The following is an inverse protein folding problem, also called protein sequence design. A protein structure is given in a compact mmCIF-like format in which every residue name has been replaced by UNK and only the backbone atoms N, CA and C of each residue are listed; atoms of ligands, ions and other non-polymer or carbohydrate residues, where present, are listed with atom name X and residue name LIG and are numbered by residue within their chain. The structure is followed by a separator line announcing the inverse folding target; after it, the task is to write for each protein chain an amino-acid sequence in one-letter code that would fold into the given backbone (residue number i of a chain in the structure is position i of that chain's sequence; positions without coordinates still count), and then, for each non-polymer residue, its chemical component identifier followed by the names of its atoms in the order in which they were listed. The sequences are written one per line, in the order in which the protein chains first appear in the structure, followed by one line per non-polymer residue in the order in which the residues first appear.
data_IF_835594279549
#
_entry.id   IF_835594279549
#
_cell.length_a   1.000
_cell.length_b   1.000
_cell.length_c   1.000
_cell.angle_alpha   90.00
_cell.angle_beta   90.00
_cell.angle_gamma   90.00
#
_symmetry.space_group_name_H-M   'P 1'
#
loop_
_entity.id
_entity.type
_entity.pdbx_description
1 polymer ?
#
# COMPACT_ATOMS: atom_id res chain seq x y z
N UNK A 1 -35.34 -0.21 -12.45
CA UNK A 1 -34.66 -1.34 -12.87
C UNK A 1 -33.31 -1.36 -13.15
N UNK A 2 -32.35 -1.90 -12.40
CA UNK A 2 -30.51 -2.04 -12.88
C UNK A 2 -30.78 -3.59 -13.39
N UNK A 3 -30.06 -3.27 -14.71
CA UNK A 3 -29.79 -4.67 -15.52
C UNK A 3 -28.61 -5.40 -14.85
N UNK A 4 -28.86 -6.46 -13.94
CA UNK A 4 -28.24 -7.08 -13.09
C UNK A 4 -27.08 -7.53 -14.30
N UNK A 5 -25.44 -7.02 -14.54
CA UNK A 5 -24.58 -7.58 -15.86
C UNK A 5 -24.68 -8.83 -15.13
N UNK A 6 -25.18 -10.14 -16.69
CA UNK A 6 -24.91 -10.86 -16.53
C UNK A 6 -23.18 -11.94 -15.71
N UNK A 7 -24.11 -13.26 -15.09
CA UNK A 7 -22.93 -13.28 -13.58
C UNK A 7 -21.54 -13.88 -14.74
N UNK A 8 -21.17 -13.92 -16.11
CA UNK A 8 -20.52 -14.18 -16.37
C UNK A 8 -19.71 -13.15 -16.89
N UNK A 9 -20.42 -12.18 -17.15
CA UNK A 9 -19.46 -10.73 -17.52
C UNK A 9 -18.83 -10.14 -16.08
N UNK A 10 -19.49 -10.41 -14.93
CA UNK A 10 -19.16 -9.84 -13.82
C UNK A 10 -17.34 -11.19 -13.12
N UNK A 11 -17.74 -11.98 -13.65
CA UNK A 11 -16.15 -13.24 -13.55
C UNK A 11 -15.20 -12.63 -14.35
N UNK A 12 -15.64 -12.47 -15.57
CA UNK A 12 -14.37 -11.42 -16.18
C UNK A 12 -13.93 -10.68 -16.33
N UNK A 13 -14.52 -9.20 -15.09
CA UNK A 13 -14.48 -8.39 -14.94
C UNK A 13 -13.44 -8.70 -13.67
N UNK A 14 -13.63 -9.74 -12.71
CA UNK A 14 -13.17 -9.77 -11.77
C UNK A 14 -11.55 -10.34 -11.75
N UNK A 15 -11.36 -11.12 -13.13
CA UNK A 15 -10.41 -11.35 -13.47
C UNK A 15 -9.28 -10.68 -14.29
N UNK A 16 -10.09 -9.56 -14.92
CA UNK A 16 -9.58 -8.73 -15.33
C UNK A 16 -8.97 -7.65 -14.22
N UNK A 17 -9.58 -7.49 -13.10
CA UNK A 17 -9.26 -6.70 -12.17
C UNK A 17 -8.15 -7.18 -11.26
N UNK A 18 -7.88 -8.56 -11.48
CA UNK A 18 -7.03 -9.37 -10.75
C UNK A 18 -5.78 -9.26 -11.44
N UNK A 19 -5.59 -9.78 -12.94
CA UNK A 19 -4.86 -9.29 -13.17
C UNK A 19 -3.94 -8.18 -14.00
N UNK A 20 -4.64 -6.88 -14.04
CA UNK A 20 -4.70 -5.42 -14.02
C UNK A 20 -3.85 -5.24 -12.45
N UNK A 21 -3.92 -5.89 -11.53
CA UNK A 21 -3.91 -5.65 -10.13
C UNK A 21 -2.17 -6.11 -10.00
N UNK A 22 -2.26 -7.30 -10.69
CA UNK A 22 -0.88 -7.98 -10.64
C UNK A 22 0.32 -7.27 -11.39
N UNK A 23 -0.47 -6.95 -12.79
CA UNK A 23 0.16 -6.02 -13.61
C UNK A 23 1.02 -4.67 -13.25
N UNK A 24 -0.19 -4.77 -12.55
CA UNK A 24 0.27 -2.84 -11.48
C UNK A 24 1.53 -3.43 -10.43
N UNK A 25 1.37 -4.39 -10.07
CA UNK A 25 2.41 -4.49 -8.67
C UNK A 25 3.57 -4.94 -9.07
N UNK A 26 3.73 -5.76 -11.01
CA UNK A 26 5.20 -5.97 -11.13
C UNK A 26 5.40 -4.46 -11.83
N UNK A 27 4.78 -3.57 -12.36
CA UNK A 27 5.13 -2.48 -13.05
C UNK A 27 5.68 -1.68 -11.92
N UNK A 28 5.31 -1.47 -10.66
CA UNK A 28 5.48 -0.86 -9.38
C UNK A 28 6.70 -1.33 -9.18
N UNK A 29 6.63 -2.22 -8.72
CA UNK A 29 7.90 -2.99 -8.13
C UNK A 29 9.20 -3.15 -9.20
N UNK A 30 9.23 -3.24 -10.05
CA UNK A 30 9.91 -3.22 -11.10
C UNK A 30 10.40 -1.43 -11.30
N UNK A 31 9.57 -1.07 -11.11
CA UNK A 31 10.21 0.57 -11.27
C UNK A 31 11.29 0.98 -10.08
N UNK A 32 11.07 0.59 -8.89
CA UNK A 32 11.55 0.94 -7.82
C UNK A 32 12.71 -0.15 -7.77
N UNK A 33 12.72 -1.24 -8.72
CA UNK A 33 14.18 -2.07 -8.66
C UNK A 33 14.62 -1.49 -9.55
N UNK A 34 14.43 -0.77 -10.77
CA UNK A 34 15.34 -0.19 -12.03
C UNK A 34 15.62 0.86 -11.09
N UNK A 35 15.09 1.83 -10.26
CA UNK A 35 15.39 3.20 -9.73
C UNK A 35 17.23 2.35 -8.88
N UNK A 36 16.83 1.32 -8.03
CA UNK A 36 18.23 0.63 -7.06
C UNK A 36 18.80 0.25 -8.03
N UNK A 37 18.87 -0.08 -9.17
CA UNK A 37 20.13 -1.37 -10.13
C UNK A 37 20.60 0.20 -10.45
N UNK A 38 20.40 0.66 -11.33
CA UNK A 38 20.32 2.31 -12.00
C UNK A 38 21.56 2.95 -11.12
N UNK A 39 21.21 3.53 -9.90
CA UNK A 39 21.34 4.15 -9.07
C UNK A 39 22.83 3.58 -8.07
N UNK A 40 22.56 2.37 -7.56
CA UNK A 40 23.85 1.93 -6.62
C UNK A 40 24.47 0.24 -7.20
N UNK A 41 24.32 0.61 -8.40
CA UNK A 41 25.07 -0.82 -9.16
C UNK A 41 25.82 -2.14 -8.37
N UNK A 42 25.12 -2.48 -7.14
CA UNK A 42 25.60 -3.29 -5.89
C UNK A 42 25.34 -4.84 -6.22
N UNK A 43 25.78 -6.09 -5.89
CA UNK A 43 24.68 -7.02 -5.49
C UNK A 43 24.20 -7.11 -5.08
N UNK A 44 24.23 -6.89 -3.74
CA UNK A 44 23.47 -7.30 -2.37
C UNK A 44 21.50 -6.94 -2.84
N UNK A 45 21.91 -5.90 -4.35
CA UNK A 45 20.53 -5.67 -4.11
C UNK A 45 19.53 -6.40 -5.00
N UNK A 46 19.70 -7.55 -5.55
CA UNK A 46 19.55 -8.73 -6.23
C UNK A 46 18.54 -9.57 -5.26
N UNK A 47 18.81 -9.37 -3.85
CA UNK A 47 17.62 -9.94 -2.82
C UNK A 47 16.52 -9.45 -2.77
N UNK A 48 16.50 -8.19 -3.41
CA UNK A 48 14.87 -7.61 -3.17
C UNK A 48 14.25 -8.13 -4.27
N UNK A 49 14.78 -7.74 -5.59
CA UNK A 49 14.19 -8.69 -6.91
C UNK A 49 13.58 -10.68 -6.37
N UNK A 50 14.34 -10.98 -5.18
CA UNK A 50 13.64 -12.34 -4.65
C UNK A 50 12.51 -12.01 -3.91
N UNK A 51 12.50 -11.02 -3.10
CA UNK A 51 11.60 -10.70 -2.52
C UNK A 51 10.03 -10.01 -3.16
N UNK A 52 10.24 -9.57 -4.37
CA UNK A 52 9.09 -9.48 -5.09
C UNK A 52 9.25 -10.53 -5.79
N UNK A 53 9.73 -11.28 -6.13
CA UNK A 53 9.04 -12.30 -6.54
C UNK A 53 8.21 -13.44 -6.14
N UNK A 54 8.74 -13.52 -4.58
CA UNK A 54 7.75 -14.25 -3.79
C UNK A 54 6.43 -13.42 -3.56
N UNK A 55 6.30 -12.36 -3.51
CA UNK A 55 5.22 -11.26 -4.02
C UNK A 55 3.82 -11.52 -4.59
N UNK A 56 4.55 -11.42 -5.87
CA UNK A 56 4.14 -12.32 -7.12
C UNK A 56 3.48 -13.51 -6.96
N UNK A 57 4.34 -14.65 -6.55
CA UNK A 57 4.01 -15.85 -6.65
C UNK A 57 2.57 -16.01 -5.62
N UNK A 58 2.66 -15.38 -4.05
CA UNK A 58 1.65 -14.66 -3.73
C UNK A 58 0.18 -14.74 -4.03
N UNK A 59 0.09 -13.54 -5.04
CA UNK A 59 -0.56 -12.72 -5.85
C UNK A 59 -1.56 -13.84 -6.61
N UNK A 60 0.01 -14.62 -7.49
CA UNK A 60 -0.53 -15.83 -8.13
C UNK A 60 -1.54 -16.31 -7.72
N UNK A 61 -1.03 -17.17 -6.34
CA UNK A 61 -1.36 -18.15 -5.84
C UNK A 61 -3.15 -17.66 -5.41
N UNK A 62 -3.14 -16.43 -4.82
CA UNK A 62 -4.62 -16.01 -4.15
C UNK A 62 -5.41 -16.04 -5.55
N UNK A 63 -5.22 -15.27 -6.36
CA UNK A 63 -5.91 -15.41 -8.16
C UNK A 63 -6.50 -17.27 -8.54
N UNK A 64 -5.31 -17.89 -8.41
CA UNK A 64 -6.17 -18.96 -8.47
C UNK A 64 -6.65 -20.02 -7.54
N UNK A 65 -6.61 -19.39 -6.38
CA UNK A 65 -7.56 -19.96 -5.26
C UNK A 65 -9.42 -19.17 -5.18
N UNK A 66 -9.10 -18.15 -6.25
CA UNK A 66 -10.40 -17.37 -6.31
C UNK A 66 -11.31 -18.00 -7.39
N UNK A 67 -10.24 -18.22 -8.50
CA UNK A 67 -10.70 -18.97 -9.61
C UNK A 67 -11.11 -20.22 -9.26
N UNK A 68 -10.22 -21.37 -8.45
CA UNK A 68 -11.28 -22.77 -8.00
C UNK A 68 -12.25 -23.04 -6.91
N UNK A 69 -11.94 -21.74 -6.51
CA UNK A 69 -13.58 -21.50 -5.37
C UNK A 69 -14.55 -21.03 -6.88
N UNK A 70 -14.63 -20.55 -7.69
CA UNK A 70 -15.31 -20.14 -8.08
C UNK A 70 -15.77 -21.27 -9.01
N UNK A 71 -14.73 -21.79 -9.58
CA UNK A 71 -15.44 -23.25 -10.37
C UNK A 71 -16.20 -24.22 -9.27
N UNK A 72 -15.88 -24.26 -7.93
CA UNK A 72 -16.04 -25.04 -7.04
C UNK A 72 -17.61 -24.81 -6.50
N UNK A 73 -17.83 -23.75 -6.29
CA UNK A 73 -18.95 -23.32 -6.07
C UNK A 73 -20.38 -22.43 -6.91
N UNK A 74 -20.14 -23.28 -8.29
CA UNK A 74 -21.74 -23.57 -9.40
C UNK A 74 -22.31 -24.19 -8.90
N UNK A 75 -22.23 -24.94 -7.76
CA UNK A 75 -23.24 -26.02 -6.83
C UNK A 75 -23.97 -24.94 -5.80
N UNK A 76 -23.47 -24.24 -4.82
CA UNK A 76 -24.35 -23.80 -3.59
C UNK A 76 -24.20 -22.77 -3.20
N UNK A 77 -25.34 -22.08 -2.96
CA UNK A 77 -25.85 -20.51 -3.13
C UNK A 77 -25.58 -19.72 -2.07
N UNK A 78 -23.84 -20.03 -1.58
CA UNK A 78 -23.92 -19.18 0.09
C UNK A 78 -22.34 -19.19 0.36
N UNK A 79 -21.24 -18.35 -0.36
CA UNK A 79 -20.09 -17.94 0.27
C UNK A 79 -19.90 -17.00 -0.86
N UNK A 80 -20.68 -15.82 -0.15
CA UNK A 80 -20.41 -14.33 -0.46
C UNK A 80 -18.92 -13.72 0.84
N UNK A 81 -18.90 -15.04 1.07
CA UNK A 81 -17.71 -15.21 2.51
C UNK A 81 -16.19 -15.50 2.23
N UNK A 82 -16.24 -16.43 1.03
CA UNK A 82 -15.09 -16.84 0.57
C UNK A 82 -13.79 -15.86 -0.17
N UNK A 83 -13.63 -14.98 -0.88
CA UNK A 83 -13.27 -14.37 -1.37
C UNK A 83 -12.32 -12.99 -1.08
N UNK A 84 -13.61 -12.43 0.41
CA UNK A 84 -12.50 -11.26 1.16
C UNK A 84 -11.76 -11.83 2.39
N UNK A 85 -11.69 -13.42 1.92
CA UNK A 85 -10.69 -14.10 3.06
C UNK A 85 -8.81 -14.16 2.73
N UNK A 86 -8.50 -14.00 1.38
CA UNK A 86 -7.19 -13.69 1.44
C UNK A 86 -6.92 -12.60 1.07
N UNK A 87 -7.50 -11.29 0.82
CA UNK A 87 -7.04 -9.99 0.31
C UNK A 87 -6.50 -9.55 1.16
N UNK A 88 -6.04 -9.64 2.75
CA UNK A 88 -5.45 -9.41 3.46
C UNK A 88 -3.95 -9.76 3.66
N UNK A 89 -3.88 -10.83 2.95
CA UNK A 89 -2.79 -12.07 2.85
C UNK A 89 -1.63 -11.21 1.43
N UNK A 90 -2.57 -10.74 0.64
CA UNK A 90 -1.95 -10.35 -0.61
C UNK A 90 -1.43 -8.59 -0.42
N UNK A 91 -2.09 -8.21 0.42
CA UNK A 91 -1.61 -6.69 0.85
C UNK A 91 -0.99 -6.36 2.08
N UNK A 92 -0.79 -7.56 2.41
CA UNK A 92 0.37 -7.76 3.78
C UNK A 92 1.69 -7.80 2.72
N UNK A 93 2.11 -8.98 2.39
CA UNK A 93 2.90 -9.60 1.64
C UNK A 93 3.26 -8.11 0.81
N UNK A 94 2.61 -7.79 0.22
CA UNK A 94 3.02 -6.58 -1.02
C UNK A 94 3.13 -5.15 0.32
N UNK A 95 2.18 -4.52 0.97
CA UNK A 95 3.15 -3.87 1.84
C UNK A 95 4.23 -4.01 2.50
N UNK A 96 4.27 -4.92 3.24
CA UNK A 96 5.70 -5.26 4.00
C UNK A 96 6.95 -5.46 2.74
N UNK A 97 6.79 -5.69 1.65
CA UNK A 97 8.11 -5.20 0.99
C UNK A 97 7.88 -4.08 0.15
N UNK A 98 6.85 -3.59 0.20
CA UNK A 98 6.93 -2.41 -0.03
C UNK A 98 7.32 -0.88 0.81
N UNK A 99 6.84 -1.62 2.17
CA UNK A 99 7.71 -0.91 3.40
C UNK A 99 9.37 -0.80 3.36
N UNK A 100 9.85 -2.08 3.17
CA UNK A 100 10.78 -2.21 3.02
C UNK A 100 11.93 -2.15 2.40
N UNK A 101 11.32 -1.75 0.83
CA UNK A 101 11.41 -0.33 0.05
C UNK A 101 11.90 0.76 0.92
N UNK A 102 10.99 1.31 0.94
CA UNK A 102 10.54 2.79 1.14
C UNK A 102 11.67 3.08 1.92
N UNK A 103 12.17 1.93 3.52
CA UNK A 103 12.78 1.93 4.49
C UNK A 103 14.08 1.87 3.97
N UNK A 104 14.44 1.37 2.84
CA UNK A 104 15.90 1.09 2.30
C UNK A 104 16.28 2.26 1.82
N UNK A 105 15.44 2.69 1.04
CA UNK A 105 15.40 3.88 0.09
C UNK A 105 16.20 5.41 1.16
N UNK A 106 15.36 5.99 1.89
CA UNK A 106 15.30 6.63 2.80
C UNK A 106 16.47 6.88 4.18
N UNK A 107 16.99 5.29 4.88
CA UNK A 107 17.56 4.81 5.35
C UNK A 107 19.55 4.67 5.04
N UNK A 108 19.61 3.60 3.42
CA UNK A 108 20.40 3.45 2.83
C UNK A 108 20.98 4.66 1.97
N UNK A 109 19.96 5.26 1.31
CA UNK A 109 21.08 5.92 0.23
C UNK A 109 20.67 7.58 0.57
N UNK A 110 20.62 8.01 1.96
CA UNK A 110 20.67 9.37 2.33
C UNK A 110 21.98 9.76 2.19
N UNK A 111 22.90 9.29 2.63
CA UNK A 111 24.56 9.66 1.89
C UNK A 111 25.03 9.76 0.49
N UNK A 112 24.46 8.91 -0.27
CA UNK A 112 24.70 8.95 -2.08
C UNK A 112 23.96 9.57 -2.52
N UNK A 113 23.11 10.38 -2.30
CA UNK A 113 22.10 11.05 -3.11
C UNK A 113 23.59 12.51 -3.38
N UNK A 114 23.43 12.74 -4.78
CA UNK A 114 24.78 13.58 -5.23
C UNK A 114 24.12 15.02 -4.99
N UNK A 115 25.06 15.78 -3.99
CA UNK A 115 24.73 17.28 -3.50
C UNK A 115 25.02 17.62 -5.44
N UNK A 116 23.90 18.35 -6.19
CA UNK A 116 23.90 18.88 -7.11
C UNK A 116 24.75 20.36 -7.35
N UNK A 117 25.51 20.21 -7.80
CA UNK A 117 24.96 21.08 -9.65
C UNK A 117 25.55 20.22 -10.65
N UNK A 118 25.13 19.55 -11.46
CA UNK A 118 25.16 18.82 -13.27
C UNK A 118 24.45 18.22 -13.34
N UNK A 119 23.72 18.01 -14.68
CA UNK A 119 22.90 16.57 -14.88
C UNK A 119 21.56 17.33 -14.88
N UNK A 120 20.89 18.03 -16.04
CA UNK A 120 19.41 18.30 -15.88
C UNK A 120 18.63 17.51 -16.45
N UNK A 121 19.04 16.28 -17.18
CA UNK A 121 17.80 15.94 -17.92
C UNK A 121 17.24 14.48 -17.17
N UNK A 122 18.33 13.79 -16.65
CA UNK A 122 17.79 12.16 -16.13
C UNK A 122 17.09 12.38 -14.71
N UNK A 123 17.49 13.30 -14.12
CA UNK A 123 17.20 13.70 -12.81
C UNK A 123 15.51 13.58 -12.33
N UNK A 124 14.99 15.04 -13.01
CA UNK A 124 13.69 14.82 -13.08
C UNK A 124 12.63 13.78 -13.24
N UNK A 125 12.84 12.74 -14.49
CA UNK A 125 12.39 11.68 -14.49
C UNK A 125 12.53 10.73 -13.38
N UNK A 126 13.79 10.60 -12.50
CA UNK A 126 13.87 10.04 -11.44
C UNK A 126 13.02 9.94 -10.01
N UNK A 127 12.66 11.38 -10.20
CA UNK A 127 11.61 12.10 -8.84
C UNK A 127 10.73 11.44 -9.01
N UNK A 128 9.98 12.14 -9.97
CA UNK A 128 8.69 11.96 -10.90
C UNK A 128 8.45 10.32 -10.68
N UNK A 129 9.22 9.46 -11.05
CA UNK A 129 8.80 7.78 -10.93
C UNK A 129 9.08 7.45 -9.52
N UNK A 130 9.87 7.70 -8.58
CA UNK A 130 9.56 7.50 -7.09
C UNK A 130 8.17 7.82 -7.28
N UNK A 131 7.65 9.32 -7.10
CA UNK A 131 6.59 9.46 -6.34
C UNK A 131 5.20 8.89 -7.25
N UNK A 132 5.30 8.57 -8.69
CA UNK A 132 4.36 7.34 -9.59
C UNK A 132 4.33 6.35 -8.87
N UNK A 133 5.55 5.80 -8.97
CA UNK A 133 5.63 4.72 -7.95
C UNK A 133 5.14 4.21 -7.01
N UNK A 134 4.90 5.56 -5.99
CA UNK A 134 4.31 5.38 -4.48
C UNK A 134 3.14 5.38 -5.19
N UNK A 135 2.49 6.47 -5.62
CA UNK A 135 1.02 6.60 -6.29
C UNK A 135 0.22 5.11 -6.62
N UNK A 136 0.62 4.32 -7.38
CA UNK A 136 0.47 3.51 -8.14
C UNK A 136 -0.04 2.38 -6.85
N UNK A 137 0.30 2.53 -5.39
CA UNK A 137 0.07 1.69 -4.24
C UNK A 137 -1.75 1.80 -4.09
N UNK A 138 -2.49 2.90 -4.02
CA UNK A 138 -3.92 3.30 -3.73
C UNK A 138 -4.66 2.55 -5.24
N UNK A 139 -3.79 2.51 -6.37
CA UNK A 139 -4.64 1.69 -7.56
C UNK A 139 -4.65 0.35 -7.10
N UNK A 140 -3.39 0.06 -6.93
CA UNK A 140 -3.26 -1.44 -6.37
C UNK A 140 -4.15 -2.00 -5.15
N UNK A 141 -4.34 -0.82 -4.30
CA UNK A 141 -5.45 -1.58 -3.41
C UNK A 141 -6.58 -1.73 -3.24
N UNK A 142 -7.10 -0.37 -4.51
CA UNK A 142 -8.92 -0.38 -4.85
C UNK A 142 -8.73 -1.20 -5.54
N UNK A 143 -8.06 -2.24 -6.68
CA UNK A 143 -8.12 -2.88 -7.62
C UNK A 143 -7.91 -4.29 -6.69
N UNK A 144 -7.38 -4.68 -5.86
CA UNK A 144 -6.93 -5.69 -5.04
C UNK A 144 -8.44 -5.67 -4.08
N UNK A 145 -9.14 -4.48 -3.63
CA UNK A 145 -10.50 -4.82 -2.78
C UNK A 145 -11.60 -5.30 -3.62
N UNK A 146 -11.82 -4.22 -5.54
CA UNK A 146 -13.02 -4.72 -6.05
C UNK A 146 -12.20 -6.06 -6.77
N UNK A 147 -11.34 -6.57 -7.02
CA UNK A 147 -11.30 -8.05 -7.47
C UNK A 147 -11.71 -9.01 -6.01
N UNK A 148 -11.72 -8.79 -5.39
CA UNK A 148 -12.11 -9.83 -4.02
C UNK A 148 -13.67 -9.20 -3.68
N UNK A 149 -14.48 -8.41 -3.95
CA UNK A 149 -15.46 -8.23 -3.01
C UNK A 149 -16.97 -8.50 -4.63
N UNK A 150 -17.14 -9.77 -3.91
CA UNK A 150 -18.50 -10.01 -4.41
C UNK A 150 -19.63 -9.67 -3.20
N UNK A 151 -20.30 -8.29 -2.93
CA UNK A 151 -21.34 -8.18 -2.46
C UNK A 151 -22.19 -7.00 -3.31
N UNK A 152 -23.93 -8.10 -3.57
CA UNK A 152 -24.85 -7.45 -4.35
C UNK A 152 -25.24 -5.93 -3.95
N UNK A 153 -25.10 -5.05 -5.17
CA UNK A 153 -25.63 -3.63 -5.35
C UNK A 153 -26.51 -3.32 -4.03
N UNK A 154 -25.81 -2.62 -3.33
CA UNK A 154 -27.83 -2.24 -1.89
C UNK A 154 -27.33 -2.76 -0.47
N UNK A 155 -26.01 -3.57 -0.11
CA UNK A 155 -25.67 -3.52 1.49
C UNK A 155 -25.01 -2.94 1.77
N UNK A 156 -25.18 -2.68 3.68
CA UNK A 156 -24.79 -1.95 4.38
C UNK A 156 -23.05 -2.31 4.53
N UNK A 157 -22.45 -3.66 4.01
CA UNK A 157 -21.36 -4.07 3.70
C UNK A 157 -20.25 -3.27 2.47
N UNK A 158 -21.61 -3.02 1.35
CA UNK A 158 -20.70 -2.30 0.55
C UNK A 158 -20.86 -1.04 0.55
N UNK A 159 -21.13 -0.30 1.57
CA UNK A 159 -20.83 1.40 1.58
C UNK A 159 -19.77 1.03 2.57
N UNK A 160 -19.66 0.54 3.33
CA UNK A 160 -18.59 0.73 4.58
C UNK A 160 -17.19 -0.15 3.75
N UNK A 161 -17.41 -0.91 2.76
CA UNK A 161 -16.20 -1.01 1.94
C UNK A 161 -15.96 -0.57 1.30
N UNK A 162 -16.88 0.71 0.27
CA UNK A 162 -16.33 1.77 -0.46
C UNK A 162 -15.89 2.63 0.63
N UNK A 163 -16.31 3.16 1.89
CA UNK A 163 -16.14 4.14 2.40
C UNK A 163 -14.35 4.01 2.80
N UNK A 164 -13.84 2.49 3.03
CA UNK A 164 -12.63 1.98 3.32
C UNK A 164 -12.05 2.18 2.73
N UNK A 165 -12.32 1.58 0.78
CA UNK A 165 -11.23 1.59 -0.18
C UNK A 165 -10.85 3.39 -0.59
N UNK A 166 -11.98 4.34 -0.32
CA UNK A 166 -12.03 5.52 -0.26
C UNK A 166 -11.00 6.16 0.56
N UNK A 167 -10.83 6.00 1.93
CA UNK A 167 -10.38 6.66 3.31
C UNK A 167 -9.06 6.47 3.36
N UNK A 168 -8.91 5.12 2.96
CA UNK A 168 -7.20 3.98 2.57
C UNK A 168 -6.17 4.79 1.41
N UNK A 169 -6.81 4.63 0.05
CA UNK A 169 -6.48 5.67 -1.12
C UNK A 169 -6.32 7.54 -0.52
N UNK A 170 -7.14 8.14 0.45
CA UNK A 170 -6.40 9.24 0.84
C UNK A 170 -5.49 9.23 1.35
N UNK A 171 -5.22 8.16 2.43
CA UNK A 171 -4.50 8.26 3.30
C UNK A 171 -3.37 7.75 2.73
N UNK A 172 -2.99 7.17 1.95
CA UNK A 172 -1.79 6.55 0.71
C UNK A 172 -1.40 7.78 -0.09
N UNK A 173 -1.99 8.33 -0.32
CA UNK A 173 -2.04 9.72 -1.38
C UNK A 173 -1.42 10.88 -0.21
N UNK A 174 -1.72 10.84 0.46
CA UNK A 174 -1.42 11.72 1.68
C UNK A 174 0.38 11.45 2.17
N UNK A 175 0.16 9.99 2.41
CA UNK A 175 1.47 9.33 2.76
C UNK A 175 2.63 9.37 1.71
N UNK A 176 2.00 9.56 0.36
CA UNK A 176 2.83 9.72 -0.62
C UNK A 176 3.70 11.16 -0.81
N UNK A 177 2.97 11.94 -0.57
CA UNK A 177 3.27 13.61 -0.44
C UNK A 177 4.52 13.57 0.84
N UNK A 178 3.72 13.01 2.19
CA UNK A 178 4.75 13.07 3.02
C UNK A 178 6.38 12.81 2.57
N UNK A 179 6.58 11.64 1.75
CA UNK A 179 7.50 10.81 1.42
C UNK A 179 8.47 11.48 0.29
N UNK A 180 7.83 12.43 -0.59
CA UNK A 180 7.98 13.07 -1.51
C UNK A 180 8.68 14.75 -1.10
N UNK A 181 8.29 14.83 -0.24
CA UNK A 181 8.62 16.24 1.21
C UNK A 181 9.94 15.81 1.57
N UNK A 182 9.57 14.58 2.28
CA UNK A 182 11.02 14.03 2.99
C UNK A 182 12.10 13.91 2.06
N UNK A 183 11.78 13.36 0.57
CA UNK A 183 12.88 13.23 -0.27
C UNK A 183 13.35 14.97 -1.02
N UNK A 184 12.62 15.66 -1.03
CA UNK A 184 12.93 16.96 -1.58
C UNK A 184 13.80 17.64 -0.29
N UNK A 185 13.60 17.61 1.31
CA UNK A 185 13.83 17.63 2.27
C UNK A 185 15.80 17.37 2.07
N UNK A 186 15.96 16.07 1.97
CA UNK A 186 16.98 15.22 1.70
C UNK A 186 18.40 15.67 0.55
N UNK A 187 17.30 16.27 -0.77
CA UNK A 187 18.12 17.03 -1.90
C UNK A 187 18.47 17.87 -1.47
N UNK A 188 17.39 19.17 -0.78
CA UNK A 188 17.83 20.33 -0.67
C UNK A 188 18.86 20.51 0.59
N UNK A 189 19.35 19.93 0.63
CA UNK A 189 20.09 19.70 2.09
C UNK A 189 19.14 20.55 3.32
N UNK A 190 17.91 20.29 3.37
CA UNK A 190 17.13 21.16 4.58
C UNK A 190 17.56 20.77 5.90
N UNK A 191 17.87 21.58 6.73
CA UNK A 191 18.60 20.82 8.28
C UNK A 191 16.88 20.69 8.91
N UNK A 192 16.59 19.37 8.51
CA UNK A 192 15.39 18.74 9.72
C UNK A 192 15.88 18.10 10.87
N UNK A 193 15.29 18.23 11.74
CA UNK A 193 15.74 17.39 13.00
C UNK A 193 15.54 15.59 13.02
N UNK A 194 16.57 14.79 12.76
CA UNK A 194 16.90 13.46 12.71
C UNK A 194 15.66 12.60 13.23
N UNK A 195 14.93 12.95 14.25
CA UNK A 195 13.74 12.48 14.79
C UNK A 195 12.46 13.01 13.79
N UNK A 196 12.31 14.07 13.07
CA UNK A 196 11.19 14.17 12.40
C UNK A 196 11.33 13.17 10.85
N UNK A 197 12.36 12.78 10.59
CA UNK A 197 12.67 12.00 9.04
C UNK A 197 12.39 10.53 10.08
N UNK A 198 12.58 10.18 11.03
CA UNK A 198 12.26 9.02 11.70
C UNK A 198 11.08 8.36 11.68
N UNK A 199 10.43 9.79 12.63
CA UNK A 199 8.91 9.94 12.87
C UNK A 199 7.56 10.24 11.29
N UNK A 200 7.90 10.69 10.39
CA UNK A 200 7.65 10.44 8.91
C UNK A 200 7.61 9.08 8.64
N UNK A 201 9.13 8.81 8.23
CA UNK A 201 8.77 7.19 7.87
C UNK A 201 8.32 6.47 8.42
N UNK A 202 8.57 5.91 9.83
CA UNK A 202 7.28 5.11 10.83
C UNK A 202 5.55 5.22 10.18
N UNK A 203 5.28 6.75 9.91
CA UNK A 203 3.89 6.81 10.12
C UNK A 203 3.77 6.15 8.72
N UNK A 204 4.41 6.70 7.58
CA UNK A 204 4.09 6.07 6.59
C UNK A 204 4.27 4.72 6.33
N UNK A 205 5.07 3.73 7.07
CA UNK A 205 5.23 2.85 7.11
C UNK A 205 4.04 1.92 7.74
N UNK A 206 3.42 2.30 8.76
CA UNK A 206 2.16 1.89 9.22
C UNK A 206 1.45 2.36 8.57
N UNK A 207 1.09 3.83 7.69
CA UNK A 207 0.11 3.76 7.00
C UNK A 207 -0.51 2.95 5.55
N UNK A 208 0.49 2.50 5.04
CA UNK A 208 0.90 1.00 4.20
C UNK A 208 0.45 -0.12 4.63
N UNK A 209 0.88 -0.25 6.26
CA UNK A 209 0.01 -1.38 6.69
C UNK A 209 -1.25 -1.31 7.16
N UNK A 210 -1.39 -0.42 7.54
CA UNK A 210 -2.94 -0.10 8.30
C UNK A 210 -4.38 -1.04 7.44
N UNK A 211 -4.04 -1.00 6.26
CA UNK A 211 -5.48 -0.90 5.55
C UNK A 211 -5.47 -2.81 5.86
N UNK A 212 -4.23 -3.88 6.26
CA UNK A 212 -4.00 -5.16 6.17
C UNK A 212 -4.76 -5.19 7.36
N UNK A 213 -5.02 -4.81 8.40
CA UNK A 213 -5.71 -4.60 10.02
C UNK A 213 -7.00 -4.63 9.50
N UNK A 214 -7.68 -3.83 8.54
CA UNK A 214 -8.59 -3.00 8.30
C UNK A 214 -9.55 -3.81 7.35
N UNK A 215 -8.63 -4.82 6.67
CA UNK A 215 -8.70 -6.36 6.01
C UNK A 215 -9.17 -7.30 6.34
N UNK A 216 -8.38 -7.31 7.48
CA UNK A 216 -8.71 -8.59 8.91
C UNK A 216 -9.63 -8.48 10.00
N UNK A 217 -10.31 -7.35 9.76
CA UNK A 217 -11.28 -6.64 10.84
C UNK A 217 -12.61 -7.39 9.78
N UNK A 218 -12.44 -7.09 8.37
CA UNK A 218 -13.74 -7.31 7.98
C UNK A 218 -13.71 -8.93 7.99
N UNK A 219 -12.33 -9.38 7.75
CA UNK A 219 -12.43 -11.19 7.31
C UNK A 219 -13.46 -11.42 8.85
N UNK A 220 -13.07 -11.34 9.93
CA UNK A 220 -13.29 -12.32 11.46
C UNK A 220 -14.56 -11.74 12.04
N UNK A 221 -14.68 -10.31 11.92
CA UNK A 221 -16.52 -10.16 12.43
C UNK A 221 -16.50 -9.79 14.09
N UNK A 222 -15.55 -10.36 15.05
CA UNK A 222 -15.45 -10.79 16.13
C UNK A 222 -14.02 -10.66 16.90
N UNK A 223 -12.99 -9.86 16.08
CA UNK A 223 -12.00 -9.69 16.71
C UNK A 223 -11.99 -8.71 18.02
N UNK A 224 -12.04 -9.33 19.26
CA UNK A 224 -12.21 -8.55 20.97
C UNK A 224 -11.53 -6.95 20.56
N UNK A 225 -11.69 -5.72 21.46
CA UNK A 225 -12.27 -4.63 21.61
C UNK A 225 -10.29 -4.65 22.17
N UNK A 226 -9.69 -5.66 22.10
CA UNK A 226 -8.06 -5.48 22.13
C UNK A 226 -6.89 -4.35 21.42
N UNK A 227 -7.60 -4.10 20.19
CA UNK A 227 -7.35 -2.92 19.15
C UNK A 227 -7.64 -1.30 19.14
N UNK A 228 -8.64 -1.10 20.30
CA UNK A 228 -9.19 0.16 20.73
C UNK A 228 -7.44 0.83 21.20
N UNK A 229 -6.72 0.02 21.25
CA UNK A 229 -5.21 1.03 20.96
C UNK A 229 -5.72 2.14 19.86
N UNK A 230 -6.24 1.44 18.91
CA UNK A 230 -6.20 2.84 17.43
C UNK A 230 -6.54 3.65 17.71
N UNK A 231 -8.01 4.12 18.31
CA UNK A 231 -8.45 5.40 18.95
C UNK A 231 -7.53 5.90 20.15
N UNK A 232 -6.78 5.20 20.98
CA UNK A 232 -6.46 5.76 22.33
C UNK A 232 -4.76 6.19 21.53
N UNK A 233 -4.03 5.80 20.71
CA UNK A 233 -3.06 5.67 20.03
C UNK A 233 -3.18 6.50 19.50
N UNK A 234 -3.71 6.98 18.50
CA UNK A 234 -4.10 8.00 18.05
C UNK A 234 -4.80 9.58 18.43
N UNK A 235 -5.51 8.89 19.64
CA UNK A 235 -5.06 10.22 21.04
C UNK A 235 -3.92 10.47 21.81
N UNK A 236 -3.03 9.23 21.40
CA UNK A 236 -1.50 9.25 22.33
C UNK A 236 -0.89 10.54 21.47
N UNK A 237 -0.82 9.69 20.07
CA UNK A 237 0.25 10.32 18.71
C UNK A 237 -0.50 11.97 18.44
N UNK A 238 -1.78 12.43 18.54
CA UNK A 238 -2.37 13.95 18.70
C UNK A 238 -1.57 14.21 19.91
N UNK A 239 -2.00 13.86 21.24
CA UNK A 239 -1.19 14.52 22.21
C UNK A 239 0.32 14.67 22.76
N UNK A 240 0.78 13.33 21.34
CA UNK A 240 2.28 13.71 22.03
C UNK A 240 2.46 14.66 20.49
N UNK A 241 1.65 14.57 19.45
CA UNK A 241 2.22 15.80 18.31
C UNK A 241 1.87 17.06 18.96
N UNK A 242 0.80 17.17 19.26
CA UNK A 242 0.41 18.61 20.29
C UNK A 242 1.53 19.11 21.20
N UNK A 243 1.70 17.99 22.33
CA UNK A 243 3.27 18.32 23.27
C UNK A 243 4.13 18.62 23.08
N UNK A 244 4.81 17.59 21.96
CA UNK A 244 5.67 18.32 21.30
C UNK A 244 5.73 19.34 20.09
N UNK A 245 5.12 20.23 19.52
CA UNK A 245 4.84 21.30 19.39
C UNK A 245 4.62 22.56 19.94
N UNK A 246 4.28 22.31 21.10
CA UNK A 246 3.54 23.55 22.08
C UNK A 246 5.26 23.24 22.98
N UNK A 247 6.12 24.60 22.52
CA UNK A 247 6.91 24.31 23.87
C UNK A 247 6.62 25.20 24.70
N UNK A 248 6.42 25.14 26.12
CA UNK A 248 6.27 25.58 26.57
C UNK A 248 6.96 26.96 27.04
N UNK A 249 6.67 27.98 26.69
CA UNK A 249 7.10 29.25 27.05
C UNK A 249 6.33 28.95 28.84
N UNK A 250 7.22 28.96 29.58
CA UNK A 250 7.43 29.53 30.70
C UNK A 250 8.28 28.58 31.76
N UNK A 251 9.63 29.84 31.46
CA UNK A 251 10.46 30.32 32.23
C UNK A 251 11.76 31.16 32.23
#
# INVERSE_FOLDING_TARGET
MGVVPGRFVHGCLDVLACVLCILLVIVQLGLIDFYYISVLKDKIWYAWLGADSLVIIILIWLVVLAIRSNQQHIEEVSSTDAQVKYAWIGWFAYSTVLVGKIVACFRLFHEQLPPSPLDNHDKTFDDHLFRLGLSLSALIFLLLLEAHNYTPVFSTRQTYIVYLITAVSFDIIDTVYFLDLLWQSFKDNWQLPLWLDIVILSLAALNFILPTLALMRLRFGRFPRVLLLSDKLWALFYVLLVSTFNPVEEC
#
